data_IF_485510061307
#
_entry.id   IF_485510061307
#
_cell.length_a   1.000
_cell.length_b   1.000
_cell.length_c   1.000
_cell.angle_alpha   90.00
_cell.angle_beta   90.00
_cell.angle_gamma   90.00
#
_symmetry.space_group_name_H-M   'P 1'
#
loop_
_entity.id
_entity.type
_entity.pdbx_description
1 polymer ?
#
# COMPACT_ATOMS: atom_id res chain seq x y z
N UNK A 1 -19.91 27.01 -1.28
CA UNK A 1 -19.73 25.92 -2.28
C UNK A 1 -19.07 25.40 -1.98
N UNK A 2 -19.35 23.90 -1.57
CA UNK A 2 -18.63 22.72 -1.57
C UNK A 2 -18.61 22.21 -2.78
N UNK A 3 -17.19 22.50 -3.30
CA UNK A 3 -16.72 21.51 -4.52
C UNK A 3 -16.61 20.21 -3.91
N UNK A 4 -18.07 19.41 -4.03
CA UNK A 4 -18.05 17.78 -4.36
C UNK A 4 -16.60 17.17 -5.51
N UNK A 5 -15.12 17.51 -4.76
CA UNK A 5 -14.27 16.72 -5.61
C UNK A 5 -14.80 15.48 -5.84
N UNK A 6 -14.39 15.00 -7.11
CA UNK A 6 -14.68 14.21 -7.69
C UNK A 6 -13.90 12.72 -7.13
N UNK A 7 -14.65 11.70 -6.65
CA UNK A 7 -13.54 10.52 -6.22
C UNK A 7 -12.66 10.86 -7.23
N UNK A 8 -11.35 9.89 -6.88
CA UNK A 8 -10.32 9.53 -7.89
C UNK A 8 -10.76 8.34 -8.46
N UNK A 9 -10.67 8.09 -9.89
CA UNK A 9 -10.68 7.11 -10.30
C UNK A 9 -9.63 6.04 -9.83
N UNK A 10 -10.48 4.52 -9.30
CA UNK A 10 -9.15 3.34 -8.85
C UNK A 10 -8.51 3.40 -9.08
N UNK A 11 -8.07 3.37 -10.69
CA UNK A 11 -6.77 3.23 -11.38
C UNK A 11 -5.70 4.30 -10.95
N UNK A 12 -6.04 5.95 -10.70
CA UNK A 12 -5.77 6.92 -10.14
C UNK A 12 -4.69 6.50 -8.93
N UNK A 13 -5.72 5.88 -8.08
CA UNK A 13 -5.58 5.69 -6.69
C UNK A 13 -4.61 4.74 -6.81
N UNK A 14 -4.64 3.00 -7.11
CA UNK A 14 -3.45 1.99 -7.77
C UNK A 14 -2.53 2.86 -8.19
N UNK A 15 -2.33 3.94 -9.68
CA UNK A 15 -0.87 4.03 -9.83
C UNK A 15 -0.42 5.36 -8.92
N UNK A 16 -1.25 6.01 -8.10
CA UNK A 16 -0.56 7.00 -7.57
C UNK A 16 -0.26 6.44 -6.22
N UNK A 17 -0.67 5.05 -5.68
CA UNK A 17 -0.20 4.38 -4.48
C UNK A 17 1.27 3.91 -5.06
N UNK A 18 1.44 3.23 -6.21
CA UNK A 18 2.73 2.72 -6.68
C UNK A 18 3.64 3.96 -6.58
N UNK A 19 3.19 4.74 -7.61
CA UNK A 19 4.17 6.14 -7.32
C UNK A 19 4.98 6.59 -6.20
N UNK A 20 3.75 6.46 -5.09
CA UNK A 20 4.39 7.19 -3.54
C UNK A 20 5.40 6.23 -3.04
N UNK A 21 4.96 5.13 -2.29
CA UNK A 21 5.96 3.90 -2.52
C UNK A 21 7.03 3.57 -3.02
N UNK A 22 7.02 3.87 -3.95
CA UNK A 22 8.60 3.89 -4.36
C UNK A 22 9.07 4.99 -4.36
N UNK A 23 8.92 5.94 -4.30
CA UNK A 23 9.40 7.49 -4.11
C UNK A 23 9.79 7.43 -2.34
N UNK A 24 8.56 6.60 -1.60
CA UNK A 24 9.36 6.26 -0.15
C UNK A 24 10.15 5.27 0.40
N UNK A 25 10.11 4.35 -0.46
CA UNK A 25 10.94 3.16 -0.25
C UNK A 25 12.34 3.78 -1.17
N UNK A 26 12.42 4.50 -1.82
CA UNK A 26 13.72 5.17 -2.55
C UNK A 26 14.35 6.06 -1.32
N UNK A 27 13.46 6.94 -1.33
CA UNK A 27 14.04 7.62 -0.11
C UNK A 27 14.55 6.97 1.18
N UNK A 28 14.09 6.15 1.58
CA UNK A 28 14.84 5.44 2.91
C UNK A 28 16.29 4.62 2.50
N UNK A 29 16.01 4.44 0.97
CA UNK A 29 17.22 3.59 0.82
C UNK A 29 18.84 4.96 0.38
N UNK A 30 17.98 6.23 -0.10
CA UNK A 30 18.92 7.27 -0.01
C UNK A 30 19.45 7.87 1.33
N UNK A 31 18.38 7.44 2.48
CA UNK A 31 18.97 7.70 3.91
C UNK A 31 19.66 6.71 4.52
N UNK A 32 19.28 5.38 4.20
CA UNK A 32 20.71 4.73 4.61
C UNK A 32 21.68 4.51 4.16
N UNK A 33 21.96 5.48 2.85
CA UNK A 33 22.87 5.16 2.18
C UNK A 33 24.33 6.43 2.85
N UNK A 34 23.54 7.62 2.90
CA UNK A 34 23.39 9.12 3.61
C UNK A 34 23.62 9.34 5.07
N UNK A 35 23.93 7.92 5.71
CA UNK A 35 24.16 7.65 7.48
C UNK A 35 25.35 7.94 7.72
N UNK A 36 26.23 8.45 6.84
CA UNK A 36 27.09 9.49 6.92
C UNK A 36 27.36 10.85 7.11
N UNK A 37 26.51 11.42 6.43
CA UNK A 37 26.70 12.99 5.86
C UNK A 37 25.22 13.44 6.42
N UNK A 38 24.59 13.23 6.91
CA UNK A 38 23.08 13.34 8.02
C UNK A 38 21.92 13.93 6.89
N UNK A 39 20.30 13.61 7.23
CA UNK A 39 19.50 14.09 6.67
C UNK A 39 19.42 15.18 5.74
N UNK A 40 19.38 14.97 4.74
CA UNK A 40 19.04 15.77 3.88
C UNK A 40 17.46 16.64 4.08
N UNK A 41 17.22 17.71 4.19
CA UNK A 41 15.65 18.32 4.08
C UNK A 41 14.85 18.12 3.55
N UNK A 42 15.08 17.93 1.95
CA UNK A 42 14.22 17.78 0.74
C UNK A 42 13.86 16.58 0.93
N UNK A 43 14.85 15.29 1.11
CA UNK A 43 14.40 13.85 1.52
C UNK A 43 13.78 13.75 2.58
N UNK A 44 13.53 14.73 3.47
CA UNK A 44 12.82 14.63 4.63
C UNK A 44 11.31 15.20 3.94
N UNK A 45 11.49 15.46 3.21
CA UNK A 45 9.88 16.40 3.00
C UNK A 45 9.62 15.55 1.67
N UNK A 46 10.12 15.10 1.13
CA UNK A 46 9.66 14.04 0.00
C UNK A 46 8.90 13.22 1.03
N UNK A 47 9.66 12.16 1.76
CA UNK A 47 9.25 10.90 2.39
C UNK A 47 7.95 11.62 3.65
N UNK A 48 7.52 12.57 3.69
CA UNK A 48 6.81 13.11 4.49
C UNK A 48 5.42 13.40 3.38
N UNK A 49 5.76 14.26 2.31
CA UNK A 49 4.78 14.08 1.63
C UNK A 49 4.28 12.69 0.91
N UNK A 50 5.28 12.00 0.32
CA UNK A 50 4.74 10.72 0.22
C UNK A 50 4.35 9.88 0.83
N UNK A 51 4.46 9.46 2.71
CA UNK A 51 3.73 9.16 3.66
C UNK A 51 2.25 9.72 3.56
N UNK A 52 1.95 10.87 2.76
CA UNK A 52 0.59 11.58 3.32
C UNK A 52 -0.18 11.29 1.78
N UNK A 53 0.42 10.70 1.05
CA UNK A 53 -0.37 10.29 -0.25
C UNK A 53 -0.66 9.14 -0.25
N UNK A 54 0.39 7.93 0.37
CA UNK A 54 0.09 6.90 0.66
C UNK A 54 -1.31 6.61 1.72
N UNK A 55 -0.85 7.27 2.95
CA UNK A 55 -2.08 7.12 3.95
C UNK A 55 -3.63 7.53 3.24
N UNK A 56 -4.00 8.73 2.52
CA UNK A 56 -5.07 8.92 1.77
C UNK A 56 -5.14 7.99 0.63
N UNK A 57 -4.70 7.55 -0.01
CA UNK A 57 -4.56 6.48 -1.05
C UNK A 57 -5.03 5.24 -0.19
N UNK A 58 -4.74 4.48 0.96
CA UNK A 58 -4.88 3.46 1.42
C UNK A 58 -6.58 3.70 2.33
N UNK A 59 -6.52 4.85 2.73
CA UNK A 59 -7.93 4.89 3.29
C UNK A 59 -8.88 5.29 2.04
N UNK A 60 -8.47 6.37 1.04
CA UNK A 60 -9.86 5.96 -0.47
C UNK A 60 -10.30 4.54 -0.69
N UNK A 61 -8.68 3.85 -0.71
CA UNK A 61 -9.03 1.99 -1.66
C UNK A 61 -9.91 1.19 -0.17
N UNK A 62 -9.64 1.52 1.03
CA UNK A 62 -10.15 0.78 1.79
C UNK A 62 -11.82 1.29 2.35
N UNK A 63 -12.33 2.63 1.67
CA UNK A 63 -13.39 3.11 1.85
C UNK A 63 -14.50 2.17 0.55
N UNK A 64 -13.98 1.99 -0.65
CA UNK A 64 -14.15 1.52 -1.68
C UNK A 64 -14.24 -0.02 -1.55
N UNK A 65 -13.15 -0.67 -1.05
CA UNK A 65 -13.18 -2.30 -0.52
C UNK A 65 -13.71 -2.85 0.00
N UNK A 66 -13.83 -2.14 1.38
CA UNK A 66 -14.45 -2.38 2.87
C UNK A 66 -15.52 -2.01 3.11
N UNK A 67 -15.14 -0.62 2.83
CA UNK A 67 -16.33 0.24 3.47
C UNK A 67 -16.36 1.08 4.82
N UNK A 68 -16.78 1.63 5.57
CA UNK A 68 -17.04 2.12 6.97
C UNK A 68 -18.22 1.50 8.03
N UNK A 69 -18.36 2.55 8.78
CA UNK A 69 -19.57 2.38 10.02
C UNK A 69 -20.81 2.87 9.02
N UNK A 70 -20.57 3.65 8.11
CA UNK A 70 -21.77 4.25 7.14
C UNK A 70 -22.06 4.15 5.92
N UNK A 71 -21.27 3.68 5.00
CA UNK A 71 -21.24 3.25 3.35
C UNK A 71 -20.83 1.41 3.41
N UNK A 72 -21.09 0.93 2.96
CA UNK A 72 -20.91 -0.37 2.34
C UNK A 72 -19.85 -0.11 1.10
N UNK A 73 -18.88 -1.57 0.89
CA UNK A 73 -18.09 -1.43 -0.15
C UNK A 73 -18.76 -0.92 -1.51
N UNK A 74 -18.28 -0.56 -2.21
CA UNK A 74 -18.32 -0.52 -3.94
C UNK A 74 -17.84 -1.15 -4.63
N UNK A 75 -18.72 -2.35 -5.02
CA UNK A 75 -18.49 -3.49 -5.69
C UNK A 75 -17.68 -3.18 -7.09
N UNK A 76 -18.91 -2.07 -7.48
CA UNK A 76 -18.35 -1.30 -8.90
C UNK A 76 -17.04 -0.92 -8.91
N UNK A 77 -16.58 0.02 -8.14
CA UNK A 77 -15.27 0.49 -7.94
C UNK A 77 -14.04 -0.40 -8.03
N UNK A 78 -14.47 -1.29 -6.64
CA UNK A 78 -13.68 -2.35 -6.23
C UNK A 78 -13.08 -3.54 -7.48
N UNK A 79 -14.30 -4.00 -8.22
CA UNK A 79 -13.64 -4.58 -9.40
C UNK A 79 -12.40 -4.18 -10.04
N UNK A 80 -12.83 -2.38 -10.46
CA UNK A 80 -11.60 -2.00 -10.68
C UNK A 80 -10.91 -1.59 -10.47
N UNK A 81 -10.62 -1.20 -9.10
CA UNK A 81 -9.17 -1.15 -8.02
C UNK A 81 -8.44 -2.75 -8.34
N UNK A 82 -9.06 -4.14 -8.37
CA UNK A 82 -8.52 -5.25 -8.22
C UNK A 82 -7.94 -5.37 -10.23
N UNK A 83 -8.60 -5.33 -10.64
CA UNK A 83 -7.97 -5.12 -12.14
C UNK A 83 -7.03 -4.27 -12.31
N UNK A 84 -7.28 -3.26 -12.00
CA UNK A 84 -5.62 -2.15 -11.82
C UNK A 84 -4.51 -2.64 -10.55
N UNK A 85 -4.77 -3.36 -9.41
CA UNK A 85 -3.98 -4.05 -8.87
C UNK A 85 -3.31 -5.04 -9.60
N UNK A 86 -3.83 -5.63 -10.70
CA UNK A 86 -3.26 -6.99 -11.02
C UNK A 86 -2.50 -6.67 -12.25
N UNK A 87 -2.67 -5.59 -12.82
CA UNK A 87 -2.58 -4.97 -13.89
C UNK A 87 -0.88 -4.40 -13.46
N UNK A 88 -0.44 -3.88 -12.41
CA UNK A 88 0.20 -2.92 -11.80
C UNK A 88 1.16 -4.42 -11.01
N UNK A 89 2.23 -4.71 -11.45
CA UNK A 89 2.96 -5.81 -10.46
C UNK A 89 3.50 -5.41 -9.45
N UNK A 90 3.91 -4.03 -9.64
CA UNK A 90 4.58 -2.76 -8.92
C UNK A 90 3.71 -2.97 -7.38
N UNK A 91 2.32 -2.69 -7.33
CA UNK A 91 1.43 -2.45 -6.66
C UNK A 91 1.57 -2.90 -5.21
N UNK A 92 1.54 -4.37 -5.43
CA UNK A 92 2.14 -5.43 -4.24
C UNK A 92 3.21 -5.53 -3.73
N UNK A 93 4.39 -5.54 -4.18
CA UNK A 93 5.61 -5.20 -4.05
C UNK A 93 6.14 -4.14 -3.60
N UNK A 94 5.45 -2.92 -3.89
CA UNK A 94 5.57 -1.42 -2.97
C UNK A 94 4.63 -1.38 -2.10
N UNK A 95 3.34 -1.85 -1.95
CA UNK A 95 3.01 -1.79 -0.45
C UNK A 95 3.54 -2.73 0.53
N UNK A 96 4.36 -3.52 0.41
CA UNK A 96 5.14 -4.67 1.09
C UNK A 96 5.99 -4.34 1.73
N UNK A 97 6.93 -3.27 0.56
CA UNK A 97 8.35 -2.86 0.83
C UNK A 97 8.46 -1.32 1.43
N UNK A 98 6.84 -0.76 1.77
CA UNK A 98 7.11 0.10 2.43
C UNK A 98 6.57 0.48 3.68
N UNK A 99 5.91 -0.90 4.44
CA UNK A 99 4.85 -1.28 5.52
C UNK A 99 5.84 -0.38 6.71
N UNK A 100 7.08 -0.92 6.78
CA UNK A 100 7.89 -0.50 7.86
C UNK A 100 8.55 0.72 8.13
N UNK A 101 7.63 1.94 6.75
CA UNK A 101 7.91 3.16 6.34
C UNK A 101 6.82 4.30 7.14
N UNK A 102 5.70 3.09 7.40
CA UNK A 102 4.24 3.91 7.63
C UNK A 102 4.02 3.62 9.23
N UNK A 103 3.46 4.53 9.84
CA UNK A 103 2.79 4.74 10.96
C UNK A 103 2.07 3.03 11.21
N UNK A 104 1.46 3.19 12.57
CA UNK A 104 0.74 1.58 12.64
C UNK A 104 -0.33 1.69 11.93
N UNK A 105 -1.47 2.52 11.79
CA UNK A 105 -2.43 2.87 11.25
C UNK A 105 -2.66 2.20 10.02
N UNK A 106 -1.62 3.15 9.16
CA UNK A 106 -1.44 2.81 7.64
C UNK A 106 -0.86 1.95 7.37
N UNK A 107 -0.19 1.05 8.29
CA UNK A 107 -0.25 -0.65 7.91
C UNK A 107 -0.74 -0.96 8.20
N UNK A 108 -2.07 -1.39 8.93
CA UNK A 108 -3.28 -2.07 9.02
C UNK A 108 -4.30 -1.76 7.99
N UNK A 109 -4.26 -0.40 7.19
CA UNK A 109 -5.34 -0.28 6.14
C UNK A 109 -4.69 -0.69 4.88
N UNK A 110 -2.93 -0.91 4.88
CA UNK A 110 -2.53 -1.51 3.63
C UNK A 110 -2.83 -3.02 3.41
N UNK A 111 -2.62 -3.96 4.77
CA UNK A 111 -3.00 -4.92 5.11
C UNK A 111 -4.26 -5.55 4.60
N UNK A 112 -5.38 -4.69 5.02
CA UNK A 112 -6.70 -4.99 5.07
C UNK A 112 -6.98 -5.03 3.59
N UNK A 113 -5.97 -3.63 2.61
CA UNK A 113 -6.61 -3.69 1.07
C UNK A 113 -5.90 -4.84 0.78
N UNK A 114 -4.94 -4.92 1.38
CA UNK A 114 -4.29 -6.28 0.36
C UNK A 114 -4.86 -7.60 0.46
N UNK A 115 -5.25 -7.88 1.78
CA UNK A 115 -6.30 -9.27 2.12
C UNK A 115 -7.62 -9.26 1.55
N UNK A 116 -8.24 -8.05 1.33
CA UNK A 116 -9.60 -7.75 0.45
C UNK A 116 -9.05 -8.37 -0.48
N UNK A 117 -7.90 -7.68 -1.46
CA UNK A 117 -8.05 -7.67 -2.88
C UNK A 117 -7.59 -9.37 -3.25
N UNK A 118 -6.80 -9.76 -2.16
CA UNK A 118 -6.26 -11.39 -2.18
C UNK A 118 -7.65 -12.42 -2.01
N UNK A 119 -8.22 -11.82 -1.41
CA UNK A 119 -9.70 -12.64 -0.73
C UNK A 119 -10.63 -12.68 -1.86
N UNK A 120 -11.11 -11.91 -2.87
CA UNK A 120 -11.77 -11.09 -3.71
C UNK A 120 -12.63 -12.34 -4.59
N UNK A 121 -14.09 -12.49 -4.75
CA UNK A 121 -14.43 -14.06 -5.19
C UNK A 121 -15.03 -13.86 -6.96
N UNK A 122 -15.00 -12.77 -7.05
CA UNK A 122 -15.00 -11.81 -8.55
C UNK A 122 -13.88 -11.98 -9.13
N UNK A 123 -12.78 -12.00 -8.87
CA UNK A 123 -11.89 -12.02 -9.30
C UNK A 123 -10.17 -12.36 -8.63
N UNK A 124 -9.67 -13.56 -9.49
CA UNK A 124 -8.34 -14.29 -8.79
C UNK A 124 -6.96 -13.73 -9.03
N UNK A 125 -7.15 -12.53 -10.11
CA UNK A 125 -6.63 -12.38 -10.66
C UNK A 125 -4.97 -11.32 -10.20
N UNK A 126 -5.63 -10.41 -8.78
CA UNK A 126 -4.55 -10.29 -7.79
C UNK A 126 -3.25 -11.30 -6.88
N UNK A 127 -4.37 -12.50 -6.48
CA UNK A 127 -4.13 -13.30 -5.80
C UNK A 127 -2.90 -14.42 -6.98
N UNK A 128 -3.18 -14.47 -7.79
CA UNK A 128 -2.50 -14.86 -8.71
C UNK A 128 -0.95 -14.42 -8.72
N UNK A 129 -1.06 -13.12 -9.12
CA UNK A 129 -0.08 -12.62 -9.15
C UNK A 129 1.24 -12.64 -7.65
N UNK A 130 0.34 -12.41 -6.63
CA UNK A 130 1.18 -12.43 -5.75
C UNK A 130 1.77 -14.11 -5.51
N UNK A 131 0.87 -14.99 -5.63
CA UNK A 131 1.22 -16.04 -6.33
C UNK A 131 2.47 -16.78 -6.62
N UNK A 132 2.49 -16.01 -7.80
CA UNK A 132 3.93 -15.51 -8.96
C UNK A 132 4.48 -15.37 -8.57
N UNK A 133 4.89 -14.67 -7.21
CA UNK A 133 6.14 -13.47 -7.02
C UNK A 133 6.34 -13.73 -5.76
N UNK A 134 8.09 -14.76 -5.72
CA UNK A 134 8.40 -15.33 -5.03
C UNK A 134 9.32 -14.26 -3.82
N UNK A 135 9.36 -12.96 -4.88
CA UNK A 135 10.03 -11.69 -3.61
C UNK A 135 8.89 -11.48 -3.06
N UNK A 136 7.38 -10.88 -3.30
CA UNK A 136 6.36 -10.81 -2.51
C UNK A 136 6.13 -12.20 -0.97
N UNK A 137 5.92 -13.34 -1.21
CA UNK A 137 6.18 -14.38 -0.72
C UNK A 137 7.12 -14.18 0.42
N UNK A 138 8.33 -13.89 0.07
CA UNK A 138 9.80 -14.27 0.84
C UNK A 138 9.44 -13.33 2.04
N UNK A 139 9.27 -11.42 1.06
CA UNK A 139 9.22 -10.44 2.13
C UNK A 139 8.42 -10.48 3.33
N UNK A 140 7.16 -11.38 3.11
CA UNK A 140 5.86 -11.34 4.10
C UNK A 140 6.54 -12.57 4.82
N UNK A 141 7.09 -13.53 4.50
CA UNK A 141 7.30 -15.32 5.54
C UNK A 141 8.91 -14.60 5.84
N UNK A 142 9.37 -13.81 5.96
CA UNK A 142 10.78 -13.62 6.44
C UNK A 142 10.78 -12.39 7.89
N UNK A 143 9.62 -11.90 7.71
CA UNK A 143 9.03 -10.99 8.32
C UNK A 143 8.93 -11.31 9.67
N UNK A 144 8.23 -12.62 9.80
CA UNK A 144 8.57 -13.62 11.19
C UNK A 144 9.77 -13.76 12.18
N UNK A 145 10.66 -13.25 11.18
CA UNK A 145 12.43 -13.08 12.01
C UNK A 145 12.78 -11.72 12.26
N UNK A 146 12.18 -10.57 12.08
CA UNK A 146 12.20 -9.70 12.86
C UNK A 146 11.40 -9.33 14.05
N UNK A 147 12.67 -8.48 15.05
CA UNK A 147 12.34 -8.22 15.91
C UNK A 147 10.98 -7.59 16.55
N UNK A 148 10.97 -6.64 15.29
CA UNK A 148 9.66 -5.31 15.60
C UNK A 148 8.37 -6.59 15.45
N UNK A 149 7.73 -7.04 16.77
CA UNK A 149 6.20 -7.70 16.51
C UNK A 149 4.94 -7.51 15.92
N UNK A 150 5.05 -6.00 15.71
CA UNK A 150 3.94 -5.24 15.23
C UNK A 150 3.90 -5.53 13.68
N UNK A 151 5.07 -5.47 12.66
CA UNK A 151 5.29 -5.72 11.25
C UNK A 151 5.08 -7.16 10.89
N UNK A 152 5.86 -8.18 12.16
CA UNK A 152 5.62 -9.43 11.71
C UNK A 152 4.17 -9.78 11.67
N UNK A 153 3.25 -9.28 12.50
CA UNK A 153 1.71 -9.58 13.05
C UNK A 153 1.09 -9.07 11.32
N UNK A 154 1.25 -7.72 11.16
CA UNK A 154 0.64 -6.86 9.92
C UNK A 154 1.08 -7.96 8.42
N UNK A 155 2.51 -7.94 8.26
CA UNK A 155 2.84 -9.27 7.31
C UNK A 155 2.37 -10.56 7.30
N UNK A 156 2.30 -10.74 8.70
CA UNK A 156 1.36 -12.30 8.61
C UNK A 156 -0.46 -12.40 8.33
N UNK A 157 -0.80 -11.30 8.59
CA UNK A 157 -2.45 -10.91 7.90
C UNK A 157 -2.27 -10.89 6.42
N UNK A 158 -1.39 -10.70 5.64
CA UNK A 158 -1.25 -10.42 4.06
C UNK A 158 -0.60 -11.82 4.22
#
# INVERSE_FOLDING_TARGET
MWFLRRPAPPEELVSGLVSATLELTSTRYARFQTRLAGVDKTSLEIANRSTTVVATHLQELGLILIGDAESDPDESRGALVAAAAATQPDFAAGLVSCLDLLPLEQRKSAAHVFANLVNRTDTTEFATVIAKSPIIISSLTNAYKDETADLALIRGMM
#
